data_IF_931457585582
#
_entry.id   IF_931457585582
#
_cell.length_a   1.000
_cell.length_b   1.000
_cell.length_c   1.000
_cell.angle_alpha   90.00
_cell.angle_beta   90.00
_cell.angle_gamma   90.00
#
_symmetry.space_group_name_H-M   'P 1'
#
loop_
_entity.id
_entity.type
_entity.pdbx_description
1 polymer ?
#
# COMPACT_ATOMS: atom_id res chain seq x y z
N UNK A 1 10.02 11.76 -15.43
CA UNK A 1 9.03 11.94 -14.78
C UNK A 1 9.75 11.16 -13.05
N UNK A 2 8.53 12.18 -11.99
CA UNK A 2 9.04 11.79 -10.60
C UNK A 2 8.40 10.87 -10.15
N UNK A 3 8.73 9.90 -9.46
CA UNK A 3 7.79 8.91 -8.83
C UNK A 3 7.66 9.14 -7.46
N UNK A 4 6.57 8.98 -6.75
CA UNK A 4 6.21 8.85 -5.33
C UNK A 4 6.62 7.90 -5.08
N UNK A 5 7.26 8.18 -3.83
CA UNK A 5 8.10 7.21 -3.07
C UNK A 5 7.73 7.09 -1.40
N UNK A 6 6.85 6.19 -1.04
CA UNK A 6 7.09 5.95 0.65
C UNK A 6 7.57 5.00 1.44
N UNK A 7 8.73 5.43 2.66
CA UNK A 7 9.13 4.12 3.21
C UNK A 7 8.07 4.76 4.52
N UNK A 8 7.85 3.29 5.19
CA UNK A 8 7.28 3.13 6.64
C UNK A 8 7.97 2.06 7.03
N UNK A 9 8.57 2.33 8.28
CA UNK A 9 8.80 1.41 9.09
C UNK A 9 7.95 0.56 9.78
N UNK A 10 7.95 -0.52 10.36
CA UNK A 10 7.01 -1.10 10.83
C UNK A 10 8.03 -1.99 12.22
N UNK A 11 7.14 -2.22 13.06
CA UNK A 11 7.99 -3.41 14.47
C UNK A 11 7.24 -4.69 14.63
N UNK A 12 5.94 -4.89 13.13
CA UNK A 12 6.38 -6.61 13.22
C UNK A 12 7.21 -7.38 12.52
N UNK A 13 6.96 -8.28 12.73
CA UNK A 13 7.55 -9.50 11.60
C UNK A 13 7.04 -9.10 10.51
N UNK A 14 8.39 -9.45 9.48
CA UNK A 14 8.29 -9.16 8.01
C UNK A 14 6.91 -10.14 7.54
N UNK A 15 6.94 -11.27 8.13
CA UNK A 15 5.93 -12.54 8.04
C UNK A 15 4.38 -11.91 8.05
N UNK A 16 4.25 -11.36 9.36
CA UNK A 16 2.67 -10.65 9.73
C UNK A 16 2.88 -8.93 8.57
N UNK A 17 3.86 -8.50 8.92
CA UNK A 17 3.86 -7.37 8.02
C UNK A 17 3.04 -7.89 6.44
N UNK A 18 3.59 -8.70 5.91
CA UNK A 18 3.02 -9.24 4.83
C UNK A 18 1.74 -9.44 4.92
N UNK A 19 1.54 -10.48 5.37
CA UNK A 19 -0.13 -10.96 5.74
C UNK A 19 -1.18 -9.54 5.66
N UNK A 20 -0.53 -8.84 6.55
CA UNK A 20 -1.43 -7.56 6.34
C UNK A 20 -1.68 -6.47 5.18
N UNK A 21 -0.46 -6.68 4.41
CA UNK A 21 -0.51 -5.86 3.46
C UNK A 21 -0.84 -6.41 2.57
N UNK A 22 -1.62 -7.95 2.23
CA UNK A 22 -2.13 -8.78 1.70
C UNK A 22 -4.07 -8.22 1.75
N UNK A 23 -4.20 -8.16 3.45
CA UNK A 23 -5.31 -7.36 3.68
C UNK A 23 -5.77 -6.30 3.04
N UNK A 24 -4.74 -5.34 3.14
CA UNK A 24 -4.69 -3.98 2.37
C UNK A 24 -5.42 -3.90 0.79
N UNK A 25 -4.58 -5.14 0.27
CA UNK A 25 -4.73 -5.43 -0.89
C UNK A 25 -6.10 -5.43 -1.47
N UNK A 26 -6.59 -6.82 -0.65
CA UNK A 26 -7.70 -6.75 -0.89
C UNK A 26 -8.62 -5.72 -0.61
N UNK A 27 -8.63 -5.05 0.42
CA UNK A 27 -9.35 -3.74 0.93
C UNK A 27 -9.15 -2.76 -0.39
N UNK A 28 -8.22 -2.97 -1.26
CA UNK A 28 -7.60 -1.59 -2.49
C UNK A 28 -8.73 -2.14 -3.78
N UNK A 29 -8.71 -3.65 -3.56
CA UNK A 29 -9.33 -4.62 -4.80
C UNK A 29 -11.05 -3.99 -4.45
N UNK A 30 -11.57 -4.50 -3.25
CA UNK A 30 -12.88 -4.74 -3.04
C UNK A 30 -13.80 -3.08 -2.81
N UNK A 31 -12.88 -2.14 -2.38
CA UNK A 31 -13.76 -0.80 -2.16
C UNK A 31 -13.40 0.16 -3.35
N UNK A 32 -12.50 0.17 -3.74
CA UNK A 32 -11.48 0.83 -5.54
C UNK A 32 -11.52 0.30 -6.58
N UNK A 33 -11.55 -0.89 -6.76
CA UNK A 33 -11.36 -1.94 -8.06
C UNK A 33 -9.97 -1.79 -8.32
N UNK A 34 -8.78 -1.25 -7.22
CA UNK A 34 -7.18 -1.29 -7.21
C UNK A 34 -7.02 -2.97 -7.44
N UNK A 35 -6.33 -3.13 -9.06
CA UNK A 35 -5.85 -4.34 -8.58
C UNK A 35 -4.54 -4.65 -7.71
N UNK A 36 -4.30 -5.41 -7.07
CA UNK A 36 -3.17 -6.14 -6.44
C UNK A 36 -2.51 -7.26 -6.41
N UNK A 37 -1.26 -7.41 -6.87
CA UNK A 37 -1.05 -8.54 -7.37
C UNK A 37 0.56 -8.74 -6.93
N UNK A 38 0.82 -10.09 -6.25
CA UNK A 38 1.94 -10.04 -5.64
C UNK A 38 2.60 -10.85 -6.32
N UNK A 39 4.04 -10.52 -6.99
CA UNK A 39 4.77 -10.89 -8.13
C UNK A 39 5.64 -11.57 -7.61
N UNK A 40 6.04 -11.46 -6.00
CA UNK A 40 6.66 -12.65 -5.53
C UNK A 40 6.64 -12.05 -3.95
N UNK A 41 7.07 -13.33 -3.20
CA UNK A 41 6.77 -12.95 -1.76
C UNK A 41 6.64 -11.64 -0.68
N UNK A 42 7.69 -10.59 -1.72
CA UNK A 42 8.03 -9.57 -1.03
C UNK A 42 7.48 -8.66 -1.94
N UNK A 43 7.17 -8.43 -3.14
CA UNK A 43 6.69 -7.66 -3.99
C UNK A 43 5.40 -7.89 -4.48
N UNK A 44 4.78 -6.80 -4.61
CA UNK A 44 3.12 -6.06 -5.37
C UNK A 44 3.24 -5.33 -6.06
N UNK A 45 2.30 -5.51 -7.13
CA UNK A 45 2.24 -4.59 -8.16
C UNK A 45 0.86 -3.87 -8.03
N UNK A 46 0.45 -2.33 -8.31
CA UNK A 46 -0.89 -2.27 -7.79
C UNK A 46 -1.40 -1.09 -9.23
N UNK A 47 -2.31 -1.27 -9.98
CA UNK A 47 -2.80 -1.35 -11.29
C UNK A 47 -3.93 -0.49 -10.89
N UNK A 48 -4.69 0.13 -11.34
CA UNK A 48 -6.26 0.56 -11.44
C UNK A 48 -6.23 1.97 -11.56
N UNK A 49 -7.47 2.88 -11.18
CA UNK A 49 -7.98 4.17 -11.22
C UNK A 49 -8.67 4.33 -10.37
N UNK A 50 -8.18 5.38 -9.31
CA UNK A 50 -9.23 6.24 -8.69
C UNK A 50 -9.69 7.85 -9.05
N UNK A 51 -10.83 8.13 -9.75
CA UNK A 51 -11.39 8.87 -10.19
C UNK A 51 -10.64 8.79 -11.30
N UNK A 52 -10.50 10.27 -12.02
CA UNK A 52 -9.66 10.26 -13.11
C UNK A 52 -8.07 9.84 -12.75
N UNK A 53 -7.61 9.39 -11.94
CA UNK A 53 -5.97 9.49 -11.82
C UNK A 53 -5.86 8.01 -11.92
N UNK A 54 -4.96 7.60 -12.80
CA UNK A 54 -4.69 6.55 -13.15
C UNK A 54 -3.37 5.82 -11.68
N UNK A 55 -3.71 4.82 -11.50
CA UNK A 55 -2.93 4.64 -10.03
C UNK A 55 -1.41 3.23 -10.79
N UNK A 56 -0.64 3.08 -10.37
CA UNK A 56 0.36 2.21 -11.35
C UNK A 56 1.36 2.41 -10.35
N UNK A 57 1.77 1.52 -9.54
CA UNK A 57 2.93 1.52 -8.67
C UNK A 57 3.54 0.38 -8.01
N UNK A 58 4.52 0.08 -7.00
CA UNK A 58 4.90 -1.31 -6.75
C UNK A 58 5.10 -0.85 -4.93
N UNK A 59 4.80 -2.49 -4.19
CA UNK A 59 5.04 -2.12 -2.99
C UNK A 59 5.85 -3.26 -2.63
N UNK A 60 7.42 -3.15 -2.10
CA UNK A 60 8.40 -3.29 -1.42
C UNK A 60 8.04 -4.26 0.41
N UNK A 61 8.25 -5.33 0.54
CA UNK A 61 7.77 -5.65 1.79
C UNK A 61 9.25 -6.13 2.67
N UNK A 62 9.78 -5.85 3.64
CA UNK A 62 10.33 -6.74 4.13
C UNK A 62 11.90 -5.64 4.84
N UNK A 63 12.51 -6.61 5.69
CA UNK A 63 13.93 -6.47 6.54
C UNK A 63 12.97 -5.27 7.59
N UNK A 64 11.94 -4.66 7.87
CA UNK A 64 11.54 -3.94 8.78
C UNK A 64 11.20 -2.88 8.09
N UNK A 65 10.59 -2.54 6.57
CA UNK A 65 10.20 -2.11 6.02
C UNK A 65 9.36 -1.97 5.28
N UNK A 66 8.12 -1.36 4.92
CA UNK A 66 7.60 -1.29 3.50
C UNK A 66 7.59 -0.03 2.59
N UNK A 67 7.65 -0.31 1.24
CA UNK A 67 8.39 0.78 0.83
C UNK A 67 7.64 0.78 -0.74
N UNK A 68 6.88 1.98 -0.90
CA UNK A 68 6.07 2.04 -2.23
C UNK A 68 6.80 3.23 -3.11
N UNK A 69 6.43 2.37 -4.25
CA UNK A 69 6.90 3.67 -5.13
C UNK A 69 5.73 3.63 -6.66
N UNK A 70 5.36 4.48 -6.40
CA UNK A 70 4.39 4.70 -8.21
C UNK A 70 4.83 5.69 -8.65
N UNK A 71 3.74 6.07 -10.03
CA UNK A 71 3.99 6.95 -10.65
C UNK A 71 3.08 8.13 -10.18
N UNK A 72 3.96 9.39 -10.74
CA UNK A 72 3.55 11.07 -9.67
C UNK A 72 1.83 10.96 -10.18
N UNK A 73 0.96 11.28 -9.77
CA UNK A 73 -0.32 11.43 -10.18
C UNK A 73 -0.43 13.12 -10.72
N UNK A 74 0.47 13.75 -10.55
CA UNK A 74 0.18 14.94 -10.78
C UNK A 74 0.42 15.75 -9.49
N UNK A 75 1.08 16.79 -9.34
CA UNK A 75 0.73 17.81 -8.21
C UNK A 75 -0.33 18.18 -7.42
N UNK A 76 -1.26 17.97 -8.40
CA UNK A 76 -2.74 18.58 -7.73
C UNK A 76 -3.21 16.97 -6.69
N UNK A 77 -2.14 15.72 -7.03
CA UNK A 77 -3.19 14.88 -6.73
C UNK A 77 -1.47 14.39 -5.56
N UNK A 78 -0.44 14.61 -6.07
CA UNK A 78 0.73 13.96 -5.43
C UNK A 78 0.49 13.86 -3.58
N UNK A 79 0.10 15.41 -2.76
CA UNK A 79 0.20 15.26 -1.54
C UNK A 79 -1.30 14.38 -0.68
N UNK A 80 -2.39 13.91 -1.60
CA UNK A 80 -3.83 13.36 -1.25
C UNK A 80 -3.05 11.77 -1.75
N UNK A 81 -2.22 11.50 -2.39
CA UNK A 81 -2.00 10.14 -2.77
C UNK A 81 -0.79 9.69 -1.45
N UNK A 82 -0.14 10.75 -1.40
CA UNK A 82 1.19 10.31 -0.10
C UNK A 82 0.31 10.71 1.07
N UNK A 83 -0.55 11.14 1.78
CA UNK A 83 -1.18 11.00 2.76
C UNK A 83 -2.10 9.75 2.71
N UNK A 84 -2.45 9.59 1.89
CA UNK A 84 -3.58 8.32 1.92
C UNK A 84 -2.60 6.69 2.04
N UNK A 85 -1.90 6.54 1.59
CA UNK A 85 -0.81 5.59 1.35
C UNK A 85 -0.12 5.43 2.89
N UNK A 86 0.24 6.76 3.27
CA UNK A 86 1.17 6.56 4.18
C UNK A 86 -0.02 6.16 5.59
N UNK A 87 -1.57 6.91 5.20
CA UNK A 87 -2.38 6.55 6.68
C UNK A 87 -2.22 4.88 6.73
N UNK A 88 -2.67 4.91 5.20
CA UNK A 88 -3.20 3.08 5.08
C UNK A 88 -2.09 1.90 5.94
N UNK A 89 -0.75 2.49 5.52
CA UNK A 89 0.26 1.81 5.83
C UNK A 89 0.19 1.98 7.73
N UNK A 90 0.18 3.27 7.95
CA UNK A 90 0.13 3.00 9.19
C UNK A 90 -0.93 2.34 10.20
N UNK A 91 -1.83 2.31 9.66
CA UNK A 91 -3.08 1.69 10.22
C UNK A 91 -2.80 0.17 10.18
N UNK A 92 -2.30 -0.28 8.53
CA UNK A 92 -2.54 -1.94 8.77
C UNK A 92 -1.35 -2.30 9.32
N UNK A 93 -0.44 -1.67 9.25
CA UNK A 93 1.01 -2.10 10.15
C UNK A 93 0.90 -1.76 11.48
N UNK A 94 0.12 -1.43 12.20
CA UNK A 94 -0.10 -0.72 13.77
C UNK A 94 -0.24 -2.07 14.26
N UNK A 95 0.80 -2.36 15.50
CA UNK A 95 0.92 -3.55 15.82
C UNK A 95 -0.14 -3.50 17.38
N UNK A 96 -0.70 -2.50 16.88
CA UNK A 96 -2.21 -2.52 18.41
C UNK A 96 -3.32 -3.24 17.88
N UNK A 97 -3.23 -3.25 16.25
CA UNK A 97 -4.24 -3.72 15.83
C UNK A 97 -4.08 -5.34 15.58
N UNK A 98 -5.28 -6.48 15.46
CA UNK A 98 -4.92 -7.27 15.14
C UNK A 98 -5.54 -7.96 13.56
N UNK A 99 -5.28 -8.33 13.18
CA UNK A 99 -5.14 -8.84 11.90
C UNK A 99 -6.73 -9.09 11.09
N UNK A 100 -7.59 -9.63 12.28
CA UNK A 100 -8.76 -9.43 11.72
C UNK A 100 -9.89 -8.22 12.05
N UNK A 101 -8.89 -7.22 12.57
CA UNK A 101 -10.00 -5.68 12.99
C UNK A 101 -8.90 -5.42 11.64
N UNK A 102 -8.35 -5.51 10.63
CA UNK A 102 -8.37 -5.19 9.43
C UNK A 102 -9.64 -5.01 8.44
N UNK A 103 -9.77 -3.60 8.06
CA UNK A 103 -10.96 -3.68 7.47
C UNK A 103 -10.31 -4.30 5.70
N UNK A 104 -11.68 -5.57 5.05
CA UNK A 104 -11.36 -5.83 3.88
C UNK A 104 -11.82 -5.06 2.38
N UNK A 105 -12.90 -4.08 2.65
CA UNK A 105 -14.12 -3.99 1.89
C UNK A 105 -14.22 -2.43 2.59
#
# INVERSE_FOLDING_TARGET
MKDVEIDYQYALSDLDAKSRLEILGHYLGNRHGIKVTWVDPQRAKFTGKYLVVSINGELTVGNGKACFKGEDPGFLWRSRAKDYIQGKLAKYLDPKLEPAQLPTS
#
